data_IF_093290884048
#
_entry.id   IF_093290884048
#
_cell.length_a   1.000
_cell.length_b   1.000
_cell.length_c   1.000
_cell.angle_alpha   90.00
_cell.angle_beta   90.00
_cell.angle_gamma   90.00
#
_symmetry.space_group_name_H-M   'P 1'
#
loop_
_entity.id
_entity.type
_entity.pdbx_description
1 polymer ?
#
# COMPACT_ATOMS: atom_id res chain seq x y z
N UNK A 1 -46.78 -40.76 -5.74
CA UNK A 1 -45.97 -40.27 -4.06
C UNK A 1 -44.55 -41.13 -3.74
N UNK A 2 -44.45 -40.33 -2.90
CA UNK A 2 -42.85 -39.62 -3.05
C UNK A 2 -41.58 -40.63 -2.68
N UNK A 3 -40.10 -40.03 -2.49
CA UNK A 3 -39.63 -39.27 -2.06
C UNK A 3 -38.36 -39.13 -2.79
N UNK A 4 -37.38 -37.83 -3.12
CA UNK A 4 -36.72 -37.25 -2.74
C UNK A 4 -36.35 -37.34 -1.27
N UNK A 5 -35.09 -38.32 -0.94
CA UNK A 5 -34.67 -37.79 0.39
C UNK A 5 -33.52 -37.05 -0.08
N UNK A 6 -33.04 -35.68 -0.15
CA UNK A 6 -32.49 -34.95 -0.09
C UNK A 6 -31.46 -35.14 1.25
N UNK A 7 -30.40 -34.52 0.83
CA UNK A 7 -29.49 -34.35 2.28
C UNK A 7 -28.65 -36.07 3.26
N UNK A 8 -27.67 -35.70 2.97
CA UNK A 8 -26.49 -34.99 3.51
C UNK A 8 -25.00 -35.16 2.98
N UNK A 9 -24.64 -34.84 1.77
CA UNK A 9 -22.90 -34.37 1.86
C UNK A 9 -22.51 -33.47 2.19
N UNK A 10 -22.73 -32.87 3.69
CA UNK A 10 -22.24 -32.67 4.92
C UNK A 10 -20.18 -32.28 3.77
N UNK A 11 -19.92 -31.59 2.96
CA UNK A 11 -18.84 -31.56 2.59
C UNK A 11 -18.15 -30.95 3.68
N UNK A 12 -17.23 -32.42 4.59
CA UNK A 12 -16.75 -32.17 6.08
C UNK A 12 -15.24 -30.98 6.06
N UNK A 13 -15.38 -30.04 5.85
CA UNK A 13 -14.46 -28.99 5.85
C UNK A 13 -13.63 -29.72 6.30
N UNK A 14 -12.54 -30.03 5.42
CA UNK A 14 -11.28 -30.80 5.27
C UNK A 14 -10.13 -29.84 6.42
N UNK A 15 -10.33 -30.76 7.60
CA UNK A 15 -9.49 -29.98 9.17
C UNK A 15 -7.84 -30.01 8.81
N UNK A 16 -7.70 -29.03 8.36
CA UNK A 16 -6.30 -28.40 8.54
C UNK A 16 -6.45 -26.40 8.27
N UNK A 17 -7.54 -26.12 8.85
CA UNK A 17 -7.51 -24.83 9.30
C UNK A 17 -6.65 -24.56 9.99
N UNK A 18 -5.66 -24.89 10.50
CA UNK A 18 -4.84 -24.32 11.38
C UNK A 18 -4.07 -23.82 10.86
N UNK A 19 -4.05 -22.15 11.56
CA UNK A 19 -3.62 -20.90 10.85
C UNK A 19 -2.25 -21.21 11.09
N UNK A 20 -1.37 -20.95 9.71
CA UNK A 20 -0.04 -20.87 9.65
C UNK A 20 0.90 -19.59 11.05
N UNK A 21 2.37 -19.71 11.32
CA UNK A 21 2.52 -18.67 11.49
C UNK A 21 2.55 -17.32 10.71
N UNK A 22 2.59 -17.68 9.20
CA UNK A 22 2.46 -16.17 8.58
C UNK A 22 1.04 -16.06 8.23
N UNK A 23 -0.52 -16.86 9.00
CA UNK A 23 -1.81 -16.05 8.83
C UNK A 23 -2.01 -14.70 10.00
N UNK A 24 -0.91 -15.80 10.77
CA UNK A 24 -1.28 -14.28 12.33
C UNK A 24 -0.53 -13.22 11.58
N UNK A 25 0.84 -13.69 10.99
CA UNK A 25 1.40 -11.86 10.73
C UNK A 25 0.39 -10.85 9.77
N UNK A 26 -0.08 -11.60 8.87
CA UNK A 26 -1.50 -11.38 8.09
C UNK A 26 -2.43 -10.51 8.69
N UNK A 27 -2.98 -11.32 10.02
CA UNK A 27 -4.12 -10.59 10.58
C UNK A 27 -3.19 -9.35 11.44
N UNK A 28 -1.95 -9.34 12.05
CA UNK A 28 -1.30 -8.64 12.32
C UNK A 28 -1.44 -7.54 11.52
N UNK A 29 -0.81 -7.40 10.28
CA UNK A 29 -1.15 -6.46 9.05
C UNK A 29 -2.84 -6.15 9.30
N UNK A 30 -3.32 -6.69 9.06
CA UNK A 30 -5.00 -6.25 9.06
C UNK A 30 -5.47 -5.13 9.93
N UNK A 31 -4.60 -5.95 11.76
CA UNK A 31 -5.13 -5.25 12.96
C UNK A 31 -4.14 -3.43 12.66
N UNK A 32 -3.43 -3.63 12.56
CA UNK A 32 -2.53 -2.45 11.85
C UNK A 32 -3.42 -1.28 11.16
N UNK A 33 -3.67 -1.71 10.05
CA UNK A 33 -4.34 -1.37 8.91
C UNK A 33 -5.74 -0.52 10.04
N UNK A 34 -6.28 -1.62 10.65
CA UNK A 34 -7.82 -1.14 11.42
C UNK A 34 -7.90 -0.21 12.25
N UNK A 35 -6.64 -0.35 12.87
CA UNK A 35 -5.97 0.83 14.28
C UNK A 35 -5.73 1.87 13.28
N UNK A 36 -5.11 2.09 12.29
CA UNK A 36 -4.78 3.33 11.68
C UNK A 36 -6.55 3.92 11.17
N UNK A 37 -6.86 3.45 10.88
CA UNK A 37 -8.15 3.97 10.38
C UNK A 37 -8.82 4.60 11.95
N UNK A 38 -9.03 3.63 12.80
CA UNK A 38 -9.30 4.03 14.56
C UNK A 38 -8.43 5.49 15.00
N UNK A 39 -7.50 5.30 14.69
CA UNK A 39 -6.42 6.72 15.02
C UNK A 39 -6.41 7.73 14.31
N UNK A 40 -6.85 7.63 13.03
CA UNK A 40 -7.16 8.81 11.70
C UNK A 40 -8.78 9.27 12.13
N UNK A 41 -9.86 8.75 12.76
CA UNK A 41 -10.73 9.05 12.99
C UNK A 41 -10.87 9.57 14.38
N UNK A 42 -10.22 8.97 15.75
CA UNK A 42 -10.45 9.45 16.87
C UNK A 42 -9.79 10.70 17.09
N UNK A 43 -8.59 11.05 16.22
CA UNK A 43 -7.53 12.01 16.43
C UNK A 43 -7.73 13.45 15.73
N UNK A 44 -8.30 12.75 14.40
CA UNK A 44 -8.43 13.87 13.49
C UNK A 44 -9.95 14.40 13.14
N UNK A 45 -10.27 13.54 12.90
CA UNK A 45 -12.17 13.57 12.42
C UNK A 45 -12.83 13.95 14.15
N UNK A 46 -12.81 13.25 14.58
CA UNK A 46 -13.95 13.76 16.00
C UNK A 46 -13.68 15.09 16.31
N UNK A 47 -11.85 15.42 16.84
CA UNK A 47 -11.75 16.92 16.87
C UNK A 47 -12.30 18.32 16.16
N UNK A 48 -12.19 17.72 15.21
CA UNK A 48 -12.49 18.82 13.69
C UNK A 48 -13.79 18.73 13.86
N UNK A 49 -14.91 17.65 13.74
CA UNK A 49 -15.97 17.40 14.55
C UNK A 49 -16.93 18.61 15.21
N UNK A 50 -15.88 18.41 16.64
CA UNK A 50 -16.44 19.18 17.57
C UNK A 50 -15.57 20.08 18.19
N UNK A 51 -15.03 20.47 16.83
CA UNK A 51 -14.55 21.99 17.08
C UNK A 51 -13.10 22.17 18.37
N UNK A 52 -12.81 21.11 19.04
CA UNK A 52 -11.56 21.13 19.75
C UNK A 52 -10.40 20.82 19.16
N UNK A 53 -9.61 22.12 18.38
CA UNK A 53 -8.51 21.99 17.67
C UNK A 53 -6.98 22.21 18.68
N UNK A 54 -6.88 20.97 18.89
CA UNK A 54 -5.68 20.65 19.49
C UNK A 54 -4.90 20.47 18.59
N UNK A 55 -3.93 20.97 17.93
CA UNK A 55 -3.30 21.24 16.84
C UNK A 55 -1.61 20.03 17.13
N UNK A 56 -1.49 19.77 18.74
CA UNK A 56 -0.31 19.00 18.63
C UNK A 56 -1.48 17.14 18.83
N UNK A 57 -2.19 17.46 19.48
CA UNK A 57 -3.31 15.92 19.09
C UNK A 57 -3.51 15.65 18.00
N UNK A 58 -3.76 16.38 17.19
CA UNK A 58 -3.95 15.65 15.99
C UNK A 58 -2.72 15.39 15.25
N UNK A 59 -1.61 16.23 15.01
CA UNK A 59 -0.59 15.45 14.57
C UNK A 59 0.45 14.45 15.02
N UNK A 60 -0.01 14.46 16.44
CA UNK A 60 0.31 12.70 17.47
C UNK A 60 -0.24 11.63 16.93
N UNK A 61 -1.72 12.01 16.53
CA UNK A 61 -2.62 10.67 15.95
C UNK A 61 -2.60 10.55 14.56
N UNK A 62 -1.90 11.41 13.78
CA UNK A 62 -1.75 11.33 12.10
C UNK A 62 -0.42 10.67 12.01
N UNK A 63 0.36 10.89 12.47
CA UNK A 63 1.77 10.02 12.62
C UNK A 63 1.76 8.53 13.30
N UNK A 64 0.63 8.20 14.13
CA UNK A 64 0.49 6.90 14.90
C UNK A 64 -0.07 6.39 14.08
N UNK A 65 -1.53 6.98 13.03
CA UNK A 65 -1.88 6.10 11.94
C UNK A 65 -0.58 6.05 11.07
N UNK A 66 -0.20 6.71 10.62
CA UNK A 66 0.81 6.52 9.29
C UNK A 66 1.96 5.62 9.75
N UNK A 67 2.34 5.28 11.04
CA UNK A 67 3.12 4.74 11.43
C UNK A 67 2.57 2.92 11.77
N UNK A 68 1.76 2.83 12.14
CA UNK A 68 0.65 1.71 11.81
C UNK A 68 0.66 1.26 10.89
N UNK A 69 0.44 2.14 9.52
CA UNK A 69 0.56 1.54 7.91
C UNK A 69 2.07 1.52 7.67
N UNK A 70 3.14 1.71 8.42
CA UNK A 70 4.31 1.15 7.70
C UNK A 70 4.27 -0.04 8.73
N UNK A 71 4.10 -0.31 9.73
CA UNK A 71 3.74 -1.48 10.61
C UNK A 71 3.30 -3.19 9.86
N UNK A 72 1.86 -2.45 9.37
CA UNK A 72 1.44 -3.45 8.65
C UNK A 72 2.40 -3.89 7.21
N UNK A 73 2.81 -2.66 6.70
CA UNK A 73 3.58 -2.96 5.58
C UNK A 73 5.18 -4.08 6.06
N UNK A 74 5.72 -3.72 7.07
CA UNK A 74 6.74 -4.66 7.54
C UNK A 74 5.78 -5.88 8.07
N UNK A 75 4.75 -5.99 8.28
CA UNK A 75 4.05 -7.53 8.84
C UNK A 75 4.08 -8.14 7.35
N UNK A 76 3.44 -7.19 6.11
CA UNK A 76 3.09 -7.55 4.62
C UNK A 76 4.54 -8.23 4.16
N UNK A 77 5.69 -8.00 4.56
CA UNK A 77 6.98 -8.37 4.34
C UNK A 77 7.62 -9.60 4.91
N UNK A 78 6.91 -9.59 6.14
CA UNK A 78 7.44 -11.02 6.62
C UNK A 78 6.44 -12.00 6.90
N UNK A 79 5.22 -11.55 6.26
CA UNK A 79 4.54 -13.15 6.19
C UNK A 79 4.63 -14.12 4.89
N UNK A 80 5.04 -12.66 3.68
CA UNK A 80 5.21 -13.05 2.24
C UNK A 80 6.63 -13.72 2.76
N UNK A 81 7.86 -13.40 3.55
CA UNK A 81 8.63 -14.40 3.86
C UNK A 81 8.88 -15.66 4.58
N UNK A 82 7.58 -15.55 5.43
CA UNK A 82 7.32 -17.01 6.32
C UNK A 82 6.54 -17.77 5.58
N UNK A 83 5.76 -17.45 4.92
CA UNK A 83 5.15 -18.17 3.74
C UNK A 83 6.10 -18.92 3.07
N UNK A 84 7.16 -18.60 2.10
CA UNK A 84 7.64 -18.98 1.60
C UNK A 84 8.75 -19.69 2.15
N UNK A 85 9.47 -19.77 3.20
CA UNK A 85 10.04 -20.42 4.34
C UNK A 85 9.38 -22.00 4.90
N UNK A 86 7.92 -21.73 5.32
CA UNK A 86 6.89 -22.17 6.16
C UNK A 86 5.80 -22.72 4.94
N UNK A 87 5.55 -23.84 5.07
CA UNK A 87 3.87 -24.10 4.07
C UNK A 87 2.74 -23.13 4.22
N UNK A 88 2.73 -22.68 3.55
CA UNK A 88 1.06 -21.41 3.50
C UNK A 88 0.43 -22.42 3.85
N UNK A 89 -0.78 -22.18 4.82
CA UNK A 89 -2.01 -22.63 4.70
C UNK A 89 -3.24 -22.39 3.42
N UNK A 90 -4.17 -23.53 2.81
CA UNK A 90 -4.92 -22.93 1.37
C UNK A 90 -5.38 -21.62 1.83
N UNK A 91 -6.00 -21.45 2.83
CA UNK A 91 -6.52 -19.72 2.96
C UNK A 91 -5.28 -19.07 3.14
N UNK A 92 -4.61 -18.76 3.18
CA UNK A 92 -2.86 -17.78 3.50
C UNK A 92 -3.32 -16.75 2.38
N UNK A 93 -3.23 -17.26 1.11
CA UNK A 93 -3.16 -16.19 -0.21
C UNK A 93 -4.73 -15.16 -0.07
N UNK A 94 -5.38 -16.08 -0.08
CA UNK A 94 -6.99 -14.61 0.16
C UNK A 94 -7.08 -14.09 1.38
N UNK A 95 -6.77 -14.23 2.83
CA UNK A 95 -6.39 -13.66 4.01
C UNK A 95 -5.35 -12.74 3.78
N UNK A 96 -4.28 -13.05 2.64
CA UNK A 96 -3.43 -12.13 2.59
C UNK A 96 -4.33 -10.72 1.43
N UNK A 97 -5.16 -10.57 0.82
CA UNK A 97 -5.69 -10.18 0.04
C UNK A 97 -6.47 -9.46 0.62
N UNK A 98 -7.16 -9.74 1.55
CA UNK A 98 -7.69 -8.99 2.70
C UNK A 98 -7.42 -8.47 3.40
N UNK A 99 -6.37 -8.81 4.01
CA UNK A 99 -5.62 -7.43 4.60
C UNK A 99 -4.94 -6.79 4.30
N UNK A 100 -4.36 -6.79 2.97
CA UNK A 100 -3.89 -5.89 2.19
C UNK A 100 -4.87 -4.72 1.61
N UNK A 101 -5.80 -5.07 1.34
CA UNK A 101 -7.13 -4.08 1.22
C UNK A 101 -7.50 -3.46 2.16
N UNK A 102 -7.55 -3.95 3.69
CA UNK A 102 -7.55 -3.35 4.42
C UNK A 102 -6.44 -2.16 5.21
N UNK A 103 -5.21 -2.46 4.73
CA UNK A 103 -4.24 -1.73 5.49
C UNK A 103 -3.35 -0.71 4.17
N UNK A 104 -3.81 -1.08 3.14
CA UNK A 104 -2.70 -0.66 1.98
C UNK A 104 -4.17 -0.04 0.92
N UNK A 105 -5.56 -0.41 0.97
CA UNK A 105 -6.20 0.27 0.39
C UNK A 105 -7.56 1.06 1.13
N UNK A 106 -8.32 0.75 2.48
CA UNK A 106 -8.48 1.18 2.92
C UNK A 106 -8.14 2.41 3.63
N UNK A 107 -7.48 1.94 4.62
CA UNK A 107 -6.78 2.85 5.65
C UNK A 107 -6.01 4.10 5.15
N UNK A 108 -4.92 3.87 3.72
CA UNK A 108 -4.87 5.53 3.01
C UNK A 108 -5.98 6.31 2.78
N UNK A 109 -6.98 5.00 2.06
CA UNK A 109 -7.94 5.62 1.08
C UNK A 109 -8.66 6.81 2.07
N UNK A 110 -8.89 6.20 3.82
CA UNK A 110 -10.05 6.83 4.34
C UNK A 110 -9.05 8.12 4.89
N UNK A 111 -7.72 7.68 5.23
CA UNK A 111 -6.72 8.95 5.52
C UNK A 111 -7.25 9.89 4.53
N UNK A 112 -6.64 9.99 2.91
CA UNK A 112 -7.11 10.97 2.48
C UNK A 112 -8.12 11.78 2.56
N UNK A 113 -9.09 10.84 2.76
CA UNK A 113 -10.79 11.90 2.35
C UNK A 113 -10.98 12.63 3.99
N UNK A 114 -10.75 12.07 5.19
CA UNK A 114 -9.84 12.74 6.46
C UNK A 114 -9.42 13.94 6.44
N UNK A 115 -8.36 14.22 5.66
CA UNK A 115 -7.81 14.99 5.97
C UNK A 115 -8.58 15.93 4.33
N UNK A 116 -9.01 15.98 3.58
CA UNK A 116 -9.94 16.46 3.27
C UNK A 116 -11.59 17.21 3.35
N UNK A 117 -11.41 16.15 4.41
CA UNK A 117 -12.08 16.65 4.84
C UNK A 117 -12.40 18.14 6.27
N UNK A 118 -11.02 17.78 6.60
CA UNK A 118 -10.28 18.83 7.74
C UNK A 118 -10.09 20.18 6.55
N UNK A 119 -9.68 20.13 5.16
CA UNK A 119 -9.45 21.09 4.28
C UNK A 119 -10.62 21.96 4.15
N UNK A 120 -10.74 23.51 3.88
CA UNK A 120 -11.53 24.01 2.95
C UNK A 120 -13.17 23.13 2.16
N UNK A 121 -14.27 23.68 3.20
CA UNK A 121 -15.14 23.40 2.33
C UNK A 121 -15.24 22.66 0.80
N UNK A 122 -14.55 23.42 -0.13
CA UNK A 122 -14.45 23.07 -2.06
C UNK A 122 -13.70 21.85 -1.74
N UNK A 123 -12.36 21.44 -1.20
CA UNK A 123 -11.68 20.49 -1.28
C UNK A 123 -12.13 18.97 -0.60
N UNK A 124 -13.17 19.13 0.12
CA UNK A 124 -14.41 17.72 0.55
C UNK A 124 -14.92 16.80 -0.63
N UNK A 125 -15.46 17.44 -1.32
CA UNK A 125 -15.87 16.69 -2.32
C UNK A 125 -14.87 16.17 -3.19
N UNK A 126 -14.09 16.80 -3.69
CA UNK A 126 -12.71 15.90 -4.62
C UNK A 126 -12.14 15.21 -4.12
N UNK A 127 -11.88 15.22 -2.52
CA UNK A 127 -10.87 14.16 -1.76
C UNK A 127 -11.37 13.18 -1.46
N UNK A 128 -12.74 13.05 -1.53
CA UNK A 128 -13.55 12.06 -1.39
C UNK A 128 -13.83 11.09 -2.70
N UNK A 129 -14.08 11.56 -3.82
CA UNK A 129 -13.17 10.89 -5.65
C UNK A 129 -11.94 10.76 -5.34
N UNK A 130 -10.65 11.64 -4.97
CA UNK A 130 -9.39 10.87 -4.92
C UNK A 130 -9.34 10.25 -4.07
N UNK A 131 -9.92 9.84 -2.66
CA UNK A 131 -10.22 8.43 -1.56
C UNK A 131 -10.89 7.44 -2.74
N UNK A 132 -11.92 7.20 -3.30
CA UNK A 132 -12.52 6.42 -3.60
C UNK A 132 -11.66 5.92 -5.05
N UNK A 133 -11.06 6.76 -5.54
CA UNK A 133 -10.44 6.26 -6.90
C UNK A 133 -9.05 5.43 -6.24
N UNK A 134 -8.20 5.69 -4.90
CA UNK A 134 -7.88 5.15 -4.72
C UNK A 134 -7.80 3.77 -4.13
N UNK A 135 -8.86 3.22 -3.78
CA UNK A 135 -9.67 2.54 -2.70
C UNK A 135 -9.58 1.29 -4.25
N UNK A 136 -10.42 1.92 -5.06
CA UNK A 136 -10.89 1.45 -6.44
C UNK A 136 -9.54 1.00 -7.12
N UNK A 137 -8.25 1.60 -7.34
CA UNK A 137 -7.29 1.19 -7.74
C UNK A 137 -6.36 -0.08 -6.74
N UNK A 138 -6.54 0.06 -5.73
CA UNK A 138 -6.27 -1.36 -4.58
C UNK A 138 -7.03 -2.47 -5.33
N UNK A 139 -8.08 -2.41 -5.10
CA UNK A 139 -8.76 -3.57 -5.26
C UNK A 139 -9.24 -4.12 -6.59
N UNK A 140 -8.70 -3.20 -7.86
CA UNK A 140 -8.82 -3.90 -9.08
C UNK A 140 -7.40 -4.01 -9.31
N UNK A 141 -6.39 -3.76 -8.46
CA UNK A 141 -4.73 -4.56 -8.33
C UNK A 141 -5.07 -5.99 -7.55
N UNK A 142 -5.24 -6.26 -6.65
CA UNK A 142 -5.44 -7.14 -5.96
C UNK A 142 -5.74 -8.42 -6.46
N UNK A 143 -7.43 -8.04 -7.14
CA UNK A 143 -8.43 -8.71 -7.74
C UNK A 143 -7.47 -9.39 -9.03
N UNK A 144 -6.92 -8.27 -9.97
CA UNK A 144 -6.26 -8.64 -11.06
C UNK A 144 -4.89 -9.81 -10.24
N UNK A 145 -4.30 -9.50 -9.47
CA UNK A 145 -3.09 -10.53 -9.02
C UNK A 145 -3.54 -11.79 -8.77
N UNK A 146 -4.80 -11.73 -7.93
CA UNK A 146 -5.45 -12.68 -7.97
C UNK A 146 -6.01 -13.99 -9.30
N UNK A 147 -6.30 -13.51 -9.67
CA UNK A 147 -6.56 -14.08 -11.30
C UNK A 147 -5.72 -14.25 -12.10
N UNK A 148 -4.86 -13.37 -12.43
CA UNK A 148 -3.50 -13.65 -13.25
C UNK A 148 -2.34 -14.85 -12.50
N UNK A 149 -2.46 -16.01 -12.93
CA UNK A 149 -1.39 -16.94 -13.04
C UNK A 149 -0.24 -16.27 -14.10
N UNK A 150 1.03 -15.36 -13.23
CA UNK A 150 1.86 -14.83 -13.66
C UNK A 150 3.04 -15.18 -14.36
N UNK A 151 2.85 -16.44 -15.45
CA UNK A 151 3.54 -17.13 -16.21
C UNK A 151 5.19 -16.14 -15.63
N UNK A 152 6.16 -16.34 -15.53
CA UNK A 152 7.81 -15.66 -15.92
C UNK A 152 7.46 -14.49 -14.53
N UNK A 153 8.18 -14.80 -13.32
CA UNK A 153 9.58 -13.81 -12.78
C UNK A 153 8.97 -12.45 -12.12
N UNK A 154 8.11 -11.13 -12.77
CA UNK A 154 7.85 -10.41 -13.50
C UNK A 154 6.64 -9.89 -11.96
N UNK A 155 6.62 -8.79 -11.38
CA UNK A 155 5.47 -8.41 -11.10
C UNK A 155 5.25 -6.99 -11.99
N UNK A 156 3.55 -6.62 -12.19
CA UNK A 156 3.48 -6.06 -12.88
C UNK A 156 2.21 -5.06 -12.13
N UNK A 157 2.79 -3.44 -12.21
CA UNK A 157 2.33 -2.30 -11.25
C UNK A 157 2.80 -2.29 -9.64
N UNK A 158 2.88 -1.25 -9.24
CA UNK A 158 3.47 -0.73 -8.68
C UNK A 158 3.09 -1.21 -7.48
N UNK A 159 3.82 -2.33 -5.78
CA UNK A 159 3.11 -2.41 -4.91
C UNK A 159 2.34 -1.79 -4.40
N UNK A 160 1.27 -2.64 -3.43
CA UNK A 160 0.40 -2.16 -2.90
C UNK A 160 1.05 -1.13 -1.72
N UNK A 161 1.54 -1.95 -0.66
CA UNK A 161 2.47 -1.30 0.63
C UNK A 161 2.79 0.25 0.39
N UNK A 162 3.64 0.26 -1.26
CA UNK A 162 4.71 1.58 -1.58
C UNK A 162 3.43 2.17 -2.08
N UNK A 163 2.74 2.11 -2.65
CA UNK A 163 1.39 2.94 -3.67
C UNK A 163 0.70 3.61 -2.27
N UNK A 164 0.36 2.93 -1.20
CA UNK A 164 0.09 3.92 0.05
C UNK A 164 0.38 4.26 0.66
N UNK A 165 1.91 4.41 1.04
CA UNK A 165 3.09 5.20 1.65
C UNK A 165 3.28 6.38 1.23
N UNK A 166 3.16 6.22 -0.73
CA UNK A 166 3.18 7.21 -1.45
C UNK A 166 1.80 8.46 -1.71
N UNK A 167 0.73 7.40 -1.23
CA UNK A 167 -0.70 8.45 -1.23
C UNK A 167 -0.66 9.08 0.06
N UNK A 168 -0.19 8.21 1.19
CA UNK A 168 -0.55 9.47 2.78
C UNK A 168 0.91 10.59 2.57
N UNK A 169 2.16 10.06 1.90
CA UNK A 169 3.55 11.10 1.53
C UNK A 169 2.87 12.45 1.03
N UNK A 170 1.77 12.00 -0.04
CA UNK A 170 1.47 12.94 -0.81
C UNK A 170 0.71 14.07 0.23
N UNK A 171 -0.38 13.26 0.74
CA UNK A 171 -1.12 14.13 2.06
C UNK A 171 -0.44 15.10 2.88
N UNK A 172 0.47 14.23 3.54
CA UNK A 172 1.70 14.84 4.33
C UNK A 172 2.51 15.81 4.03
N UNK A 173 2.68 16.17 2.51
CA UNK A 173 3.62 17.47 1.92
C UNK A 173 2.81 18.25 1.80
N UNK A 174 1.50 18.64 2.09
CA UNK A 174 0.96 19.68 2.31
C UNK A 174 0.33 20.56 0.90
N UNK A 175 0.73 20.04 -0.28
CA UNK A 175 0.88 20.62 -1.56
C UNK A 175 -0.70 21.05 -1.44
N UNK A 176 0.02 22.36 -2.62
CA UNK A 176 -1.54 22.67 -3.20
C UNK A 176 -2.40 21.99 -3.67
N UNK A 177 -3.82 21.96 -3.85
CA UNK A 177 -4.93 21.00 -3.83
C UNK A 177 -5.13 20.52 -5.35
N UNK A 178 -4.71 20.81 -6.59
CA UNK A 178 -4.61 20.36 -7.65
C UNK A 178 -3.82 19.60 -7.99
N UNK A 179 -2.27 19.79 -7.01
CA UNK A 179 -1.39 19.15 -7.39
C UNK A 179 -1.28 17.96 -6.24
N UNK A 180 -1.88 17.73 -5.45
CA UNK A 180 -2.16 16.73 -4.39
C UNK A 180 -2.83 15.81 -5.26
N UNK A 181 -4.03 16.45 -6.04
CA UNK A 181 -5.23 15.39 -6.69
C UNK A 181 -4.38 14.61 -7.43
N UNK A 182 -3.63 15.80 -9.03
CA UNK A 182 -3.26 15.28 -9.68
C UNK A 182 -1.77 13.66 -9.08
N UNK A 183 -1.07 14.05 -8.48
CA UNK A 183 -0.59 13.19 -7.99
C UNK A 183 -1.20 11.81 -6.97
N UNK A 184 -2.25 12.02 -6.26
CA UNK A 184 -3.33 11.06 -6.02
C UNK A 184 -3.60 10.25 -7.30
N UNK A 185 -4.12 10.75 -8.14
CA UNK A 185 -4.43 10.21 -9.26
C UNK A 185 -3.60 9.44 -9.97
N UNK A 186 -2.31 10.43 -10.10
CA UNK A 186 -1.10 9.55 -10.77
C UNK A 186 -0.84 8.48 -10.01
N UNK A 187 -0.72 8.09 -8.81
CA UNK A 187 -0.34 7.26 -8.08
C UNK A 187 -1.16 6.22 -8.62
N UNK A 188 -2.72 6.18 -8.34
CA UNK A 188 -3.62 5.61 -8.27
C UNK A 188 -3.68 4.81 -10.08
N UNK A 189 -3.39 5.50 -10.91
CA UNK A 189 -2.99 5.06 -12.17
C UNK A 189 -1.69 4.12 -12.20
N UNK A 190 -0.67 4.39 -11.42
CA UNK A 190 0.24 3.27 -11.25
C UNK A 190 0.10 1.76 -10.85
N UNK A 191 -0.33 2.15 -9.39
CA UNK A 191 -0.72 0.75 -8.90
C UNK A 191 -1.72 -0.13 -9.97
N UNK A 192 -2.12 0.24 -10.86
CA UNK A 192 -3.07 -0.27 -11.83
C UNK A 192 -2.65 -0.79 -13.17
N UNK A 193 -1.50 -0.13 -13.51
CA UNK A 193 -0.62 -0.24 -14.76
C UNK A 193 0.32 -1.26 -14.79
N UNK A 194 0.59 -1.66 -15.86
CA UNK A 194 1.32 -2.78 -16.67
C UNK A 194 2.69 -2.42 -16.55
N UNK A 195 3.29 -1.58 -15.65
CA UNK A 195 4.79 -1.10 -15.46
C UNK A 195 5.45 -2.28 -14.61
N UNK A 196 6.33 -3.04 -15.15
CA UNK A 196 7.17 -3.85 -14.67
C UNK A 196 8.28 -3.35 -13.30
N UNK A 197 7.83 -3.74 -11.91
CA UNK A 197 8.75 -3.39 -10.60
C UNK A 197 9.38 -4.81 -10.21
N UNK A 198 10.63 -4.65 -9.86
CA UNK A 198 11.64 -5.51 -9.51
C UNK A 198 10.98 -5.98 -8.26
N UNK A 199 11.13 -7.31 -8.28
CA UNK A 199 10.62 -8.07 -6.87
C UNK A 199 11.67 -8.04 -5.66
N UNK A 200 11.43 -7.44 -4.95
CA UNK A 200 12.34 -7.39 -3.22
C UNK A 200 12.59 -8.68 -3.13
N UNK A 201 14.34 -8.91 -3.45
CA UNK A 201 15.17 -10.02 -3.27
C UNK A 201 16.29 -9.14 -2.71
N UNK A 202 17.15 -9.99 -1.12
CA UNK A 202 17.90 -9.67 -1.20
C UNK A 202 18.04 -8.26 -0.74
N UNK A 203 19.31 -7.02 -1.13
CA UNK A 203 19.11 -5.92 -1.07
C UNK A 203 18.59 -5.13 -1.18
N UNK A 204 17.57 -5.14 -1.71
CA UNK A 204 15.69 -4.76 -2.23
C UNK A 204 15.17 -4.44 -1.41
N UNK A 205 15.16 -5.71 -0.53
CA UNK A 205 14.20 -6.27 0.53
C UNK A 205 14.94 -5.22 2.06
N UNK A 206 15.98 -5.76 1.70
CA UNK A 206 16.97 -4.80 2.71
C UNK A 206 16.71 -3.28 2.91
N UNK A 207 17.05 -2.47 1.29
CA UNK A 207 16.80 -1.12 1.38
C UNK A 207 14.93 -0.79 1.89
N UNK A 208 14.31 -1.88 1.40
CA UNK A 208 12.92 -1.12 1.23
C UNK A 208 12.53 -1.05 3.08
N UNK A 209 12.96 -2.43 3.85
CA UNK A 209 12.86 -2.21 5.35
C UNK A 209 14.13 -0.88 6.05
N UNK A 210 14.89 -0.45 5.55
CA UNK A 210 15.57 0.84 5.79
C UNK A 210 14.62 1.51 5.74
N UNK A 211 14.29 2.10 4.37
CA UNK A 211 13.48 2.98 4.14
C UNK A 211 12.19 3.49 4.72
N UNK A 212 11.38 2.21 5.39
CA UNK A 212 10.07 2.33 5.91
C UNK A 212 10.74 2.61 7.53
N UNK A 213 11.66 2.08 8.15
CA UNK A 213 12.47 2.50 9.77
C UNK A 213 12.89 3.69 9.47
N UNK A 214 13.25 4.00 8.35
CA UNK A 214 14.20 5.61 8.38
C UNK A 214 12.32 6.85 8.13
N UNK A 215 11.50 5.78 7.35
CA UNK A 215 10.13 6.74 7.36
C UNK A 215 10.04 6.87 8.86
N UNK A 216 9.31 5.81 9.54
CA UNK A 216 8.76 6.00 11.10
C UNK A 216 9.72 6.46 11.99
N UNK A 217 11.00 6.97 12.11
CA UNK A 217 12.24 7.74 12.46
C UNK A 217 11.36 9.22 12.60
N UNK A 218 11.30 9.38 10.89
CA UNK A 218 11.01 11.01 10.39
C UNK A 218 9.65 11.10 11.07
N UNK A 219 8.77 10.54 11.37
CA UNK A 219 7.36 10.99 11.60
C UNK A 219 7.59 10.92 13.08
N UNK A 220 8.44 9.98 13.74
CA UNK A 220 8.49 10.09 15.35
C UNK A 220 8.95 11.24 15.48
N UNK A 221 9.92 11.80 14.90
CA UNK A 221 10.58 13.54 15.07
C UNK A 221 9.64 14.35 14.96
N UNK A 222 9.15 14.16 14.08
CA UNK A 222 7.53 15.08 13.64
C UNK A 222 7.02 14.97 14.78
N UNK A 223 6.11 13.82 15.30
CA UNK A 223 5.23 13.47 16.27
C UNK A 223 5.98 14.01 18.04
N UNK A 224 6.79 14.63 18.03
CA UNK A 224 7.51 14.87 19.19
C UNK A 224 8.16 16.40 19.30
N UNK A 225 7.49 16.53 17.87
CA UNK A 225 7.69 18.30 17.81
C UNK A 225 9.30 18.77 18.00
N UNK A 226 10.35 17.40 17.26
CA UNK A 226 11.77 17.97 17.36
C UNK A 226 12.12 18.77 16.23
N UNK A 227 13.09 19.70 16.71
CA UNK A 227 13.58 21.16 15.84
C UNK A 227 13.97 20.87 14.87
N UNK A 228 13.41 20.90 13.56
CA UNK A 228 13.66 20.49 12.16
C UNK A 228 12.57 19.34 11.84
N UNK A 229 11.76 18.57 12.66
CA UNK A 229 10.96 17.19 12.29
C UNK A 229 10.06 17.68 11.41
N UNK A 230 9.33 18.72 11.05
CA UNK A 230 8.78 19.05 9.81
C UNK A 230 9.24 18.94 8.64
N UNK A 231 10.67 19.99 8.22
CA UNK A 231 11.21 19.94 7.17
C UNK A 231 11.79 18.71 6.91
N UNK A 232 12.44 17.48 7.94
CA UNK A 232 13.09 16.31 7.89
C UNK A 232 11.60 15.42 7.22
N UNK A 233 10.55 15.36 7.38
CA UNK A 233 8.98 15.00 7.22
C UNK A 233 9.02 15.29 5.97
N UNK A 234 8.93 15.92 5.36
CA UNK A 234 8.58 16.91 4.21
C UNK A 234 9.68 16.40 3.02
N UNK A 235 10.74 16.58 3.57
CA UNK A 235 11.78 15.53 2.99
C UNK A 235 12.28 14.80 2.48
N UNK A 236 11.74 13.70 3.59
CA UNK A 236 11.73 12.19 3.33
C UNK A 236 9.98 12.08 2.56
N UNK A 237 8.71 12.40 2.60
CA UNK A 237 7.73 12.56 1.68
C UNK A 237 8.35 13.06 0.46
N UNK A 238 8.66 13.90 0.15
CA UNK A 238 9.22 13.94 -1.43
C UNK A 238 10.06 13.35 -2.01
N UNK A 239 10.95 12.63 -1.15
CA UNK A 239 11.81 11.90 -1.68
C UNK A 239 11.18 10.01 -2.13
N UNK A 240 9.75 10.14 -1.00
CA UNK A 240 9.15 9.51 -1.43
C UNK A 240 8.34 9.74 -2.55
N UNK A 241 7.58 10.70 -2.63
CA UNK A 241 7.02 10.99 -4.27
C UNK A 241 7.98 10.72 -5.20
N UNK A 242 9.40 11.44 -5.39
CA UNK A 242 10.02 10.97 -6.47
C UNK A 242 10.40 9.65 -6.89
N UNK A 243 10.60 8.92 -5.75
CA UNK A 243 11.11 7.65 -6.04
C UNK A 243 9.51 6.56 -6.38
N UNK A 244 8.86 7.34 -6.33
CA UNK A 244 7.38 6.73 -6.60
C UNK A 244 7.35 6.92 -8.19
N UNK A 245 7.67 8.00 -8.61
CA UNK A 245 7.47 8.39 -10.06
C UNK A 245 8.93 8.27 -11.10
N UNK A 246 10.11 8.14 -10.63
CA UNK A 246 11.36 7.33 -11.29
C UNK A 246 11.24 6.25 -11.57
N UNK A 247 11.24 5.27 -10.56
CA UNK A 247 10.84 3.79 -10.54
C UNK A 247 10.03 3.51 -12.06
N UNK A 248 8.91 3.32 -12.18
CA UNK A 248 8.77 3.11 -13.24
C UNK A 248 9.09 3.87 -14.55
N UNK A 249 10.04 4.83 -14.68
CA UNK A 249 10.31 5.61 -16.12
C UNK A 249 11.55 4.47 -16.19
N UNK A 250 12.39 4.21 -14.98
CA UNK A 250 13.69 3.43 -14.94
C UNK A 250 13.55 1.94 -15.40
N UNK A 251 12.33 1.25 -14.95
CA UNK A 251 11.54 -0.06 -15.36
C UNK A 251 11.19 0.08 -17.03
N UNK A 252 10.92 1.53 -17.13
CA UNK A 252 10.16 1.49 -18.81
C UNK A 252 11.57 1.22 -19.66
N UNK A 253 12.76 2.11 -19.54
CA UNK A 253 13.42 2.59 -20.15
C UNK A 253 14.54 0.99 -20.20
N UNK A 254 14.91 0.47 -19.02
CA UNK A 254 14.83 -1.23 -19.12
C UNK A 254 14.81 -1.73 -19.97
N UNK A 255 13.29 -2.07 -20.17
CA UNK A 255 12.72 -2.25 -21.17
C UNK A 255 12.61 -2.21 -22.45
N UNK A 256 12.76 -1.24 -22.80
CA UNK A 256 13.63 -0.15 -23.82
C UNK A 256 14.47 -0.74 -24.36
N UNK A 257 15.68 -0.50 -23.62
CA UNK A 257 17.26 -1.14 -23.93
C UNK A 257 17.47 -2.08 -24.04
N UNK A 258 16.54 -3.44 -23.03
CA UNK A 258 17.16 -4.84 -23.62
C UNK A 258 15.88 -5.26 -24.65
N UNK A 259 15.54 -4.86 -25.15
CA UNK A 259 14.77 -4.51 -26.46
C UNK A 259 15.24 -4.25 -27.86
N UNK A 260 16.07 -3.26 -27.76
CA UNK A 260 17.23 -2.89 -28.17
C UNK A 260 18.32 -3.41 -28.32
N UNK A 261 18.75 -4.16 -27.39
CA UNK A 261 19.94 -5.31 -27.16
C UNK A 261 19.55 -6.02 -28.14
N UNK A 262 18.59 -6.93 -27.84
CA UNK A 262 17.65 -7.98 -28.19
C UNK A 262 17.90 -7.79 -29.52
N UNK A 263 17.30 -6.59 -29.97
CA UNK A 263 17.48 -6.43 -31.84
C UNK A 263 18.50 -6.71 -32.59
N UNK A 264 19.51 -5.92 -31.88
CA UNK A 264 20.96 -5.96 -31.92
C UNK A 264 21.77 -7.21 -32.10
N UNK A 265 21.75 -8.11 -31.40
CA UNK A 265 22.22 -9.69 -31.36
C UNK A 265 21.34 -10.23 -32.21
N UNK A 266 20.11 -9.73 -32.28
CA UNK A 266 19.09 -10.57 -33.41
C UNK A 266 19.59 -10.53 -35.09
N UNK A 267 20.01 -8.86 -35.04
CA UNK A 267 20.84 -8.63 -36.13
C UNK A 267 22.32 -9.23 -36.62
N UNK A 268 23.04 -9.22 -35.62
CA UNK A 268 24.50 -9.87 -35.50
C UNK A 268 24.25 -11.18 -35.85
N UNK A 269 23.68 -11.79 -35.04
CA UNK A 269 23.35 -13.52 -35.66
C UNK A 269 23.04 -13.77 -36.74
N UNK A 270 22.35 -12.65 -37.74
CA UNK A 270 21.47 -13.01 -38.87
C UNK A 270 22.72 -12.35 -39.77
N UNK A 271 24.23 -11.88 -39.96
CA UNK A 271 24.94 -11.29 -40.75
C UNK A 271 26.21 -13.03 -41.01
N UNK A 272 26.43 -13.00 -42.24
CA UNK A 272 27.05 -14.28 -43.17
C UNK A 272 28.41 -14.60 -42.22
#
# INVERSE_FOLDING_TARGET
MPEADELDDEEEMPLSLRLSIADTLTLGNATCGFMAVYFTTTGILIPHLTGSQETGMARHSAATAVILMLCAAVFDLFDGLVARKLRSSPMGAELDNLSDLISFGLAPAYFVLVYGMVADDAHQRVAAVGAIVVLLAVVLRLARFSCVTVKDGTFQGMPSPFGALTVVSIVLLELPFVATLMAIIGTAWLMVSRVEYPKPRGRLAVAMLAWIVTSMALLAAWAFDAPGGQLLLQTGCALQLVTGAVMPLFATARRVNNFRDNRREARAAQLP
#
